data_IF_178958915397
#
_entry.id   IF_178958915397
#
_cell.length_a   1.000
_cell.length_b   1.000
_cell.length_c   1.000
_cell.angle_alpha   90.00
_cell.angle_beta   90.00
_cell.angle_gamma   90.00
#
_symmetry.space_group_name_H-M   'P 1'
#
loop_
_entity.id
_entity.type
_entity.pdbx_description
1 polymer ?
#
# COMPACT_ATOMS: atom_id res chain seq x y z
N UNK A 1 29.47 32.43 21.07
CA UNK A 1 29.02 32.35 19.78
C UNK A 1 28.09 31.19 20.36
N UNK A 2 26.58 30.66 20.26
CA UNK A 2 25.95 29.70 20.28
C UNK A 2 25.92 28.68 19.20
N UNK A 3 26.78 27.42 19.67
CA UNK A 3 26.31 26.47 18.39
C UNK A 3 25.37 26.17 17.82
N UNK A 4 25.29 26.12 16.03
CA UNK A 4 24.52 26.11 15.32
C UNK A 4 23.57 25.51 15.35
N UNK A 5 22.34 25.02 15.54
CA UNK A 5 21.61 23.88 15.61
C UNK A 5 21.59 22.98 14.55
N UNK A 6 21.25 21.74 14.35
CA UNK A 6 21.27 21.39 13.19
C UNK A 6 19.65 20.43 13.01
N UNK A 7 18.74 20.89 11.96
CA UNK A 7 17.75 20.72 11.01
C UNK A 7 17.41 19.80 10.38
N UNK A 8 16.84 19.03 9.96
CA UNK A 8 16.63 18.24 9.08
C UNK A 8 15.21 18.02 8.51
N UNK A 9 15.55 18.73 7.19
CA UNK A 9 13.92 18.93 6.54
C UNK A 9 13.91 17.65 5.53
N UNK A 10 12.70 17.45 4.82
CA UNK A 10 12.11 16.78 4.68
C UNK A 10 10.70 16.62 3.53
N UNK A 11 10.48 18.01 3.87
CA UNK A 11 8.54 18.47 3.45
C UNK A 11 9.64 20.18 2.14
N UNK A 12 8.45 20.88 2.80
CA UNK A 12 8.17 22.13 1.95
C UNK A 12 9.69 23.04 2.59
N UNK A 13 10.30 22.50 3.61
CA UNK A 13 11.85 23.04 3.47
C UNK A 13 13.00 22.84 3.13
N UNK A 14 12.67 21.81 2.58
CA UNK A 14 13.81 21.68 1.12
C UNK A 14 13.82 22.32 0.11
N UNK A 15 13.03 23.38 -0.26
CA UNK A 15 13.01 24.46 -0.71
C UNK A 15 13.84 25.43 -0.37
N UNK A 16 15.19 25.85 -1.13
CA UNK A 16 16.02 26.86 -1.18
C UNK A 16 15.29 28.40 -0.80
N UNK A 17 14.46 28.88 -0.94
CA UNK A 17 13.16 29.67 -1.46
C UNK A 17 12.83 30.15 -0.22
N UNK A 18 12.38 28.91 0.20
CA UNK A 18 11.46 28.89 1.65
C UNK A 18 12.26 29.32 2.57
N UNK A 19 13.41 28.02 2.68
CA UNK A 19 14.26 28.36 3.53
C UNK A 19 15.10 30.10 4.26
N UNK A 20 15.44 30.19 2.79
CA UNK A 20 15.82 31.87 2.88
C UNK A 20 14.84 33.02 3.49
N UNK A 21 13.64 32.35 3.55
CA UNK A 21 12.62 33.42 3.78
C UNK A 21 12.04 33.41 5.26
N UNK A 22 11.88 31.76 5.59
CA UNK A 22 11.45 31.51 7.25
C UNK A 22 12.85 31.30 8.32
N UNK A 23 14.06 31.32 7.47
CA UNK A 23 15.35 30.94 8.72
C UNK A 23 16.48 31.57 7.61
N UNK A 24 16.77 32.93 7.61
CA UNK A 24 17.89 34.03 7.16
C UNK A 24 18.87 33.30 7.47
N UNK A 25 19.46 33.01 8.44
CA UNK A 25 20.67 32.77 9.21
C UNK A 25 20.66 31.54 8.74
N UNK A 26 20.21 30.52 8.09
CA UNK A 26 20.41 28.91 7.66
C UNK A 26 21.28 29.21 6.64
N UNK A 27 22.50 27.99 7.20
CA UNK A 27 23.55 27.39 5.51
C UNK A 27 23.62 26.11 5.87
N UNK A 28 25.00 25.75 4.93
CA UNK A 28 25.42 24.20 4.77
C UNK A 28 24.62 23.39 4.74
N UNK A 29 23.56 23.84 2.97
CA UNK A 29 22.29 22.52 3.38
C UNK A 29 23.91 21.48 2.51
N UNK A 30 23.10 20.09 3.30
CA UNK A 30 23.93 19.09 2.99
C UNK A 30 22.61 17.63 3.12
N UNK A 31 22.81 17.00 1.89
CA UNK A 31 21.85 15.59 1.83
C UNK A 31 21.76 14.71 3.23
N UNK A 32 21.38 14.27 3.46
CA UNK A 32 21.13 13.12 4.76
C UNK A 32 19.84 12.38 4.34
N UNK A 33 19.70 11.21 5.25
CA UNK A 33 18.93 10.31 5.32
C UNK A 33 18.06 10.07 6.42
N UNK A 34 17.39 9.98 6.96
CA UNK A 34 16.92 9.30 8.10
C UNK A 34 16.17 7.68 7.57
N UNK A 35 17.07 6.81 8.59
CA UNK A 35 16.71 5.49 8.37
C UNK A 35 15.06 5.30 9.53
N UNK A 36 14.59 3.97 9.20
CA UNK A 36 13.54 3.10 9.33
C UNK A 36 12.48 4.36 10.02
N UNK A 37 11.92 5.13 8.90
CA UNK A 37 11.21 5.99 8.88
C UNK A 37 10.22 6.01 7.94
N UNK A 38 9.02 5.94 7.55
CA UNK A 38 8.42 5.97 6.12
C UNK A 38 7.98 7.94 6.47
N UNK A 39 7.79 8.08 4.73
CA UNK A 39 7.41 9.67 4.08
C UNK A 39 6.04 9.65 3.52
N UNK A 40 5.19 10.34 3.74
CA UNK A 40 3.79 10.23 3.52
C UNK A 40 3.48 11.61 3.17
N UNK A 41 2.35 12.06 2.82
CA UNK A 41 1.85 13.04 3.17
C UNK A 41 0.28 12.82 4.10
N UNK A 42 -0.15 13.18 4.51
CA UNK A 42 -1.16 13.22 5.86
C UNK A 42 -2.30 14.18 5.17
N UNK A 43 -3.30 13.69 5.95
CA UNK A 43 -4.53 13.99 5.55
C UNK A 43 -4.76 15.79 5.32
N UNK A 44 -3.57 16.22 5.99
CA UNK A 44 -3.66 17.81 6.25
C UNK A 44 -2.91 18.26 4.76
N UNK A 45 -2.48 17.28 3.96
CA UNK A 45 -1.96 17.64 2.81
C UNK A 45 -0.66 17.95 2.83
N UNK A 46 0.22 17.41 3.85
CA UNK A 46 1.62 18.34 4.50
C UNK A 46 2.51 16.70 5.05
N UNK A 47 3.62 16.77 4.52
CA UNK A 47 4.70 16.14 4.36
C UNK A 47 4.43 15.68 6.37
N UNK A 48 4.74 14.80 6.20
CA UNK A 48 5.22 13.66 7.95
C UNK A 48 6.32 12.90 7.61
N UNK A 49 6.69 11.85 8.83
CA UNK A 49 7.26 10.81 8.96
C UNK A 49 6.66 9.96 10.14
N UNK A 50 7.11 8.60 9.43
CA UNK A 50 6.19 7.69 10.88
C UNK A 50 7.33 6.57 10.68
N UNK A 51 7.64 5.56 12.12
CA UNK A 51 8.40 4.58 12.43
C UNK A 51 7.97 3.59 11.17
N UNK A 52 9.27 3.21 10.48
CA UNK A 52 8.32 2.13 9.80
C UNK A 52 10.14 1.27 9.61
N UNK A 53 10.14 0.07 10.13
CA UNK A 53 12.02 -0.46 10.58
C UNK A 53 12.59 -0.69 8.71
N UNK A 54 13.12 -0.43 8.47
CA UNK A 54 14.56 -0.84 6.62
C UNK A 54 13.78 0.64 5.78
N UNK A 55 12.90 1.07 6.59
CA UNK A 55 12.41 2.41 5.50
C UNK A 55 13.32 3.72 5.35
N UNK A 56 13.27 4.41 3.93
CA UNK A 56 14.22 5.77 4.37
C UNK A 56 13.86 6.82 3.60
N UNK A 57 14.19 7.92 4.51
CA UNK A 57 13.24 9.33 4.07
C UNK A 57 14.59 10.33 3.30
N UNK A 58 14.90 10.23 2.34
CA UNK A 58 16.01 11.35 2.26
C UNK A 58 15.58 12.78 2.04
N UNK A 59 16.44 13.71 2.56
CA UNK A 59 16.40 15.20 2.81
C UNK A 59 17.26 15.88 2.88
N UNK A 60 17.08 17.05 3.71
CA UNK A 60 18.40 18.16 3.69
C UNK A 60 18.57 18.47 5.06
N UNK A 61 20.04 18.64 5.63
CA UNK A 61 20.35 18.85 6.95
C UNK A 61 20.69 20.37 6.82
N UNK A 62 20.14 21.22 7.86
CA UNK A 62 20.76 22.80 7.55
C UNK A 62 21.00 23.31 8.81
N UNK A 63 22.48 24.04 8.85
CA UNK A 63 22.67 24.68 10.27
C UNK A 63 21.75 25.87 10.57
N UNK A 64 21.14 25.84 11.49
CA UNK A 64 20.13 27.36 11.92
C UNK A 64 20.55 28.22 13.50
N UNK A 65 20.21 29.38 13.12
CA UNK A 65 20.47 29.59 14.47
C UNK A 65 19.07 29.65 15.58
N UNK A 66 19.43 30.33 17.08
CA UNK A 66 18.14 29.68 17.76
C UNK A 66 17.31 30.38 17.02
N UNK A 67 17.50 31.55 16.62
CA UNK A 67 16.09 32.63 16.08
C UNK A 67 15.46 31.91 14.78
N UNK A 68 16.36 31.25 13.87
CA UNK A 68 15.44 30.46 13.15
C UNK A 68 15.35 29.09 13.85
N UNK A 69 15.07 28.67 14.32
CA UNK A 69 14.61 27.44 15.17
C UNK A 69 13.23 28.03 15.71
N UNK A 70 13.07 29.33 16.64
CA UNK A 70 12.29 29.75 16.74
C UNK A 70 10.70 29.85 15.62
N UNK A 71 11.58 30.11 14.28
CA UNK A 71 10.78 30.90 13.78
C UNK A 71 10.05 29.28 12.70
N UNK A 72 10.96 28.53 12.62
CA UNK A 72 10.59 27.12 12.56
C UNK A 72 9.62 26.22 13.74
N UNK A 73 9.65 26.49 14.76
CA UNK A 73 8.71 26.35 15.73
C UNK A 73 7.46 26.79 15.56
N UNK A 74 7.49 28.31 15.16
CA UNK A 74 5.99 29.16 14.96
C UNK A 74 5.53 28.63 13.41
N UNK A 75 6.23 28.43 12.26
CA UNK A 75 5.62 28.19 11.39
C UNK A 75 5.24 26.49 11.11
N UNK A 76 5.84 25.70 12.01
CA UNK A 76 5.65 24.18 11.73
C UNK A 76 4.12 24.22 12.78
N UNK A 77 3.76 25.66 13.72
CA UNK A 77 3.11 25.48 15.19
C UNK A 77 3.59 24.25 16.14
N UNK A 78 4.52 24.46 16.37
CA UNK A 78 5.19 23.56 17.39
C UNK A 78 4.08 23.94 19.05
N UNK A 79 3.32 23.29 20.08
CA UNK A 79 3.70 21.69 19.53
C UNK A 79 2.62 21.04 19.30
N UNK A 80 1.08 22.29 18.56
CA UNK A 80 -0.19 21.63 18.49
C UNK A 80 -0.11 20.95 17.27
N UNK A 81 0.61 21.19 16.39
CA UNK A 81 0.82 20.41 14.84
C UNK A 81 1.73 19.57 14.71
N UNK A 82 2.66 20.08 15.17
CA UNK A 82 4.10 19.21 14.97
C UNK A 82 4.71 19.21 16.35
N UNK A 83 5.05 17.79 16.45
CA UNK A 83 6.13 18.10 17.46
C UNK A 83 7.40 17.86 16.87
N UNK A 84 8.72 18.45 17.67
CA UNK A 84 10.17 18.34 17.36
C UNK A 84 10.86 17.71 18.04
N UNK A 85 11.59 16.34 17.17
CA UNK A 85 12.21 15.33 18.40
C UNK A 85 13.28 15.35 17.79
N UNK A 86 14.39 14.92 18.34
CA UNK A 86 15.82 14.43 17.80
C UNK A 86 16.01 13.33 17.38
N UNK A 87 16.27 13.37 16.50
CA UNK A 87 16.54 12.28 15.72
C UNK A 87 18.18 11.55 15.46
N UNK A 88 18.55 10.71 14.83
CA UNK A 88 20.19 10.47 14.09
C UNK A 88 19.27 10.36 13.05
N UNK A 89 20.47 11.15 11.86
CA UNK A 89 20.50 11.51 10.54
C UNK A 89 21.58 10.62 9.55
N UNK A 90 21.79 10.31 8.93
CA UNK A 90 22.80 10.01 8.14
C UNK A 90 23.31 10.76 7.39
N UNK A 91 24.86 11.45 7.16
CA UNK A 91 25.29 12.01 5.44
C UNK A 91 26.42 11.16 5.21
N UNK A 92 27.28 12.13 4.49
CA UNK A 92 28.29 11.32 3.98
C UNK A 92 29.49 11.30 4.73
N UNK A 93 29.61 12.36 5.75
CA UNK A 93 30.44 12.54 7.18
C UNK A 93 30.02 11.66 8.24
N UNK A 94 28.97 11.06 7.93
CA UNK A 94 28.15 9.55 9.46
C UNK A 94 27.16 10.69 9.88
N UNK A 95 26.44 9.66 10.82
CA UNK A 95 25.36 9.89 11.51
C UNK A 95 25.49 11.75 12.71
N UNK A 96 24.11 11.99 12.54
CA UNK A 96 24.32 13.52 13.03
C UNK A 96 22.75 13.31 13.27
N UNK A 97 22.46 14.49 15.26
CA UNK A 97 21.49 14.32 15.51
C UNK A 97 20.86 15.51 15.23
N UNK A 98 20.00 15.73 14.41
CA UNK A 98 19.04 16.60 14.25
C UNK A 98 17.79 17.10 14.86
N UNK A 99 17.41 17.85 14.57
CA UNK A 99 15.91 18.32 14.81
C UNK A 99 14.64 17.96 14.01
N UNK A 100 13.93 17.00 14.00
CA UNK A 100 13.27 16.56 13.45
C UNK A 100 11.94 17.25 13.66
N UNK A 101 11.03 17.97 12.73
CA UNK A 101 9.35 18.17 12.97
C UNK A 101 8.69 17.20 12.33
N UNK A 102 7.40 16.52 13.25
CA UNK A 102 6.58 15.48 13.33
C UNK A 102 5.24 15.52 13.68
N UNK A 103 4.49 15.39 12.41
CA UNK A 103 2.83 15.71 12.92
C UNK A 103 2.36 14.15 12.71
N UNK A 104 2.13 14.13 14.30
CA UNK A 104 1.24 13.01 14.64
C UNK A 104 0.42 12.13 13.90
N UNK A 105 -0.05 12.99 12.69
CA UNK A 105 -1.19 12.40 11.77
C UNK A 105 -0.82 11.73 10.70
N UNK A 106 -1.02 10.41 10.77
CA UNK A 106 -0.17 9.58 9.75
C UNK A 106 -1.27 9.20 8.79
N UNK A 107 -2.42 9.17 8.57
CA UNK A 107 -3.38 8.96 7.84
C UNK A 107 -2.78 9.60 6.44
N UNK A 108 -2.92 8.80 5.55
CA UNK A 108 -2.64 9.92 3.65
C UNK A 108 -3.69 10.43 3.66
N UNK A 109 -3.46 11.23 3.00
CA UNK A 109 -4.12 12.44 1.93
C UNK A 109 -3.23 13.05 0.76
N UNK A 110 -4.28 13.69 0.01
CA UNK A 110 -3.71 14.36 -1.26
C UNK A 110 -2.48 15.81 -0.58
N UNK A 111 -1.78 15.90 -1.54
CA UNK A 111 -0.89 17.16 -1.09
C UNK A 111 -2.01 18.56 -1.14
N UNK A 112 -1.62 19.59 -0.69
CA UNK A 112 -2.05 20.80 -0.73
C UNK A 112 -1.84 21.18 -2.52
N UNK A 113 -2.47 22.27 -2.82
CA UNK A 113 -2.04 22.65 -4.30
C UNK A 113 -0.34 23.26 -4.02
N UNK A 114 0.51 23.23 -4.83
CA UNK A 114 2.03 23.75 -4.67
C UNK A 114 2.51 22.79 -4.14
N UNK A 115 2.03 21.89 -3.05
CA UNK A 115 2.82 22.00 -1.93
C UNK A 115 3.62 20.74 -2.40
N UNK A 116 3.32 20.03 -3.32
CA UNK A 116 4.28 18.71 -3.61
C UNK A 116 5.53 18.92 -4.49
N UNK A 117 5.04 20.37 -5.47
CA UNK A 117 5.85 20.55 -6.62
C UNK A 117 6.90 21.37 -5.88
N UNK A 118 6.53 22.23 -4.85
CA UNK A 118 8.04 22.37 -3.68
C UNK A 118 8.55 21.67 -3.24
N UNK A 119 7.97 20.57 -2.88
CA UNK A 119 8.56 19.52 -2.21
C UNK A 119 9.72 19.15 -2.81
N UNK A 120 9.65 18.50 -3.95
CA UNK A 120 10.40 18.10 -5.63
C UNK A 120 10.92 18.89 -6.18
N UNK A 121 10.80 19.92 -6.25
CA UNK A 121 11.63 21.55 -6.36
C UNK A 121 12.87 21.52 -5.60
N UNK A 122 12.43 21.08 -4.53
CA UNK A 122 13.60 21.54 -3.21
C UNK A 122 14.24 20.04 -3.70
N UNK A 123 13.94 19.07 -3.57
CA UNK A 123 14.73 17.29 -3.75
C UNK A 123 15.74 17.76 -4.97
N UNK A 124 15.47 18.39 -6.08
CA UNK A 124 15.81 18.61 -7.17
C UNK A 124 17.25 19.65 -6.86
N UNK A 125 16.79 20.15 -6.61
CA UNK A 125 18.03 21.88 -6.29
C UNK A 125 18.87 20.99 -5.46
N UNK A 126 18.85 20.28 -4.23
CA UNK A 126 19.81 19.54 -3.29
C UNK A 126 20.35 18.40 -3.74
N UNK A 127 19.93 18.04 -5.35
CA UNK A 127 20.63 16.93 -5.65
C UNK A 127 20.27 15.40 -5.16
N UNK A 128 19.04 15.06 -4.31
CA UNK A 128 18.07 14.30 -3.73
C UNK A 128 18.23 12.83 -4.58
N UNK A 129 18.74 11.71 -4.62
CA UNK A 129 18.63 10.52 -5.43
C UNK A 129 17.21 10.49 -6.18
N UNK A 130 17.41 9.98 -7.73
CA UNK A 130 16.60 10.45 -8.83
C UNK A 130 15.26 9.19 -8.23
N UNK A 131 15.13 8.38 -7.54
CA UNK A 131 14.36 7.28 -7.25
C UNK A 131 13.62 7.94 -6.11
N UNK A 132 14.22 8.38 -5.33
CA UNK A 132 13.60 9.48 -4.10
C UNK A 132 12.41 10.55 -4.95
N UNK A 133 13.07 11.09 -5.86
CA UNK A 133 12.07 12.71 -6.73
C UNK A 133 11.09 11.23 -7.39
N UNK A 134 11.51 10.19 -7.75
CA UNK A 134 10.32 9.46 -8.64
C UNK A 134 9.46 8.80 -7.82
N UNK A 135 9.54 8.44 -6.19
CA UNK A 135 8.99 8.43 -5.31
C UNK A 135 8.27 9.52 -4.65
N UNK A 136 8.42 10.59 -4.33
CA UNK A 136 7.68 11.91 -4.39
C UNK A 136 6.34 12.11 -5.23
N UNK A 137 6.83 11.70 -7.06
CA UNK A 137 5.97 11.75 -8.04
C UNK A 137 4.77 10.64 -7.96
N UNK A 138 4.95 9.87 -7.01
CA UNK A 138 3.83 9.49 -6.80
C UNK A 138 2.70 9.25 -5.89
N UNK A 139 3.04 10.57 -5.08
CA UNK A 139 2.24 11.11 -4.31
C UNK A 139 1.39 12.24 -5.38
N UNK A 140 1.46 12.47 -6.58
CA UNK A 140 0.64 13.51 -7.64
C UNK A 140 -0.69 13.01 -7.18
N UNK A 141 -1.71 13.49 -6.88
CA UNK A 141 -3.40 12.73 -7.48
C UNK A 141 -3.43 12.57 -8.99
N UNK A 142 -2.68 13.02 -9.65
CA UNK A 142 -3.16 12.80 -10.68
C UNK A 142 -2.36 11.09 -11.23
N UNK A 143 -1.69 10.80 -10.62
CA UNK A 143 -1.01 9.07 -10.60
C UNK A 143 -2.02 8.40 -9.68
N UNK A 144 -2.74 8.71 -9.09
CA UNK A 144 -3.54 7.95 -8.15
C UNK A 144 -4.94 7.22 -9.16
N UNK A 145 -4.86 6.24 -8.71
CA UNK A 145 -6.40 5.78 -9.29
C UNK A 145 -7.40 6.22 -9.44
N UNK A 146 -7.82 6.85 -9.96
CA UNK A 146 -9.63 7.15 -9.49
C UNK A 146 -10.49 6.12 -8.73
N UNK A 147 -10.99 6.70 -7.93
CA UNK A 147 -11.83 5.72 -7.11
C UNK A 147 -13.12 6.18 -8.18
N UNK A 148 -12.91 6.23 -9.21
CA UNK A 148 -14.38 6.26 -9.81
C UNK A 148 -15.44 5.36 -9.26
N UNK A 149 -16.54 5.92 -8.61
CA UNK A 149 -17.71 5.75 -7.99
C UNK A 149 -18.24 4.54 -9.32
N UNK A 150 -18.73 3.49 -9.27
CA UNK A 150 -19.48 2.81 -10.47
C UNK A 150 -20.34 4.03 -10.71
N UNK A 151 -20.59 4.19 -12.24
CA UNK A 151 -21.42 5.52 -12.31
C UNK A 151 -22.94 4.18 -12.16
N UNK A 152 -23.63 4.97 -11.97
CA UNK A 152 -25.41 4.38 -11.83
C UNK A 152 -26.19 3.90 -13.47
N UNK A 153 -25.38 3.37 -13.61
CA UNK A 153 -25.43 2.68 -14.95
C UNK A 153 -25.21 0.84 -15.04
N UNK A 154 -26.58 0.34 -14.97
CA UNK A 154 -26.75 -0.92 -15.03
C UNK A 154 -26.13 -1.39 -15.77
N UNK A 155 -24.75 -2.08 -14.48
CA UNK A 155 -23.82 -2.91 -15.03
C UNK A 155 -24.02 -4.54 -14.90
N UNK A 156 -23.36 -5.60 -15.02
CA UNK A 156 -23.74 -6.98 -15.52
C UNK A 156 -24.12 -7.10 -14.01
N UNK A 157 -24.82 -8.25 -14.07
CA UNK A 157 -25.67 -8.46 -12.88
C UNK A 157 -25.24 -10.25 -12.76
N UNK A 158 -25.23 -10.79 -13.43
CA UNK A 158 -23.73 -12.02 -13.61
C UNK A 158 -23.11 -12.65 -14.15
N UNK A 159 -21.99 -13.60 -14.14
CA UNK A 159 -20.62 -13.54 -14.49
C UNK A 159 -20.96 -13.54 -16.16
N UNK A 160 -22.03 -14.53 -16.50
CA UNK A 160 -21.92 -14.92 -18.08
C UNK A 160 -22.46 -13.50 -18.67
N UNK A 161 -23.06 -12.60 -18.14
CA UNK A 161 -23.05 -11.18 -18.70
C UNK A 161 -21.76 -10.63 -18.58
N UNK A 162 -21.48 -10.73 -17.43
CA UNK A 162 -19.61 -10.09 -17.73
C UNK A 162 -18.97 -10.59 -18.53
N UNK A 163 -18.74 -11.76 -18.49
CA UNK A 163 -17.82 -12.30 -19.75
C UNK A 163 -18.26 -12.39 -21.45
N UNK A 164 -19.67 -11.55 -21.52
CA UNK A 164 -20.26 -11.31 -22.88
C UNK A 164 -18.96 -9.78 -22.94
N UNK A 165 -18.84 -9.62 -22.01
CA UNK A 165 -17.89 -8.28 -22.61
C UNK A 165 -16.24 -8.91 -22.97
N UNK A 166 -16.14 -8.52 -24.52
CA UNK A 166 -14.66 -9.46 -24.90
C UNK A 166 -13.56 -8.68 -23.85
N UNK A 167 -13.29 -7.73 -23.25
CA UNK A 167 -12.88 -6.94 -22.83
C UNK A 167 -12.34 -7.89 -21.42
N UNK A 168 -13.30 -8.62 -20.98
CA UNK A 168 -13.04 -9.07 -19.48
C UNK A 168 -12.67 -10.31 -20.07
N UNK A 169 -11.64 -11.47 -19.60
CA UNK A 169 -11.13 -12.91 -19.50
C UNK A 169 -10.91 -13.74 -18.33
N UNK A 170 -11.13 -14.99 -18.17
CA UNK A 170 -10.63 -15.52 -17.45
C UNK A 170 -9.82 -16.35 -17.81
N UNK A 171 -9.06 -16.85 -16.69
CA UNK A 171 -7.94 -17.93 -17.12
C UNK A 171 -7.69 -18.82 -16.13
N UNK A 172 -7.26 -20.06 -16.21
CA UNK A 172 -7.78 -21.06 -15.05
C UNK A 172 -5.98 -22.01 -15.45
N UNK A 173 -5.13 -21.94 -13.80
CA UNK A 173 -4.06 -23.37 -14.55
C UNK A 173 -4.75 -24.57 -12.94
N UNK A 174 -4.46 -25.74 -13.51
CA UNK A 174 -5.18 -26.36 -12.33
C UNK A 174 -3.83 -27.44 -12.00
N UNK A 175 -3.59 -27.57 -10.66
CA UNK A 175 -2.36 -28.19 -10.11
C UNK A 175 -2.44 -29.01 -8.95
N UNK A 176 -2.61 -28.33 -7.64
CA UNK A 176 -2.62 -29.29 -6.42
C UNK A 176 -4.18 -28.43 -6.03
N UNK A 177 -4.90 -29.49 -5.19
CA UNK A 177 -6.02 -29.31 -4.44
C UNK A 177 -6.08 -27.98 -3.71
N UNK A 178 -5.25 -26.98 -3.65
CA UNK A 178 -5.03 -25.73 -3.10
C UNK A 178 -5.27 -24.93 -4.09
N UNK A 179 -6.47 -24.03 -3.74
CA UNK A 179 -6.19 -22.71 -5.00
C UNK A 179 -6.39 -21.92 -4.59
N UNK A 180 -6.05 -20.57 -5.42
CA UNK A 180 -6.29 -19.11 -5.34
C UNK A 180 -7.22 -18.52 -6.53
N UNK A 181 -7.87 -18.03 -5.94
CA UNK A 181 -8.83 -16.82 -6.94
C UNK A 181 -8.46 -15.90 -6.74
N UNK A 182 -8.62 -14.73 -7.82
CA UNK A 182 -8.82 -13.79 -8.31
C UNK A 182 -9.85 -12.77 -9.11
N UNK A 183 -11.36 -13.15 -8.56
CA UNK A 183 -12.30 -13.22 -9.26
C UNK A 183 -12.29 -11.42 -9.94
N UNK A 184 -11.72 -10.10 -9.10
CA UNK A 184 -11.67 -9.09 -9.47
C UNK A 184 -10.10 -8.36 -9.73
N UNK A 185 -9.78 -9.59 -10.65
CA UNK A 185 -8.22 -8.98 -11.48
C UNK A 185 -8.28 -7.86 -11.84
N UNK A 186 -7.10 -7.64 -12.48
CA UNK A 186 -7.07 -6.68 -14.11
C UNK A 186 -7.13 -5.08 -13.19
N UNK A 187 -7.74 -4.36 -14.23
CA UNK A 187 -8.12 -3.20 -13.62
C UNK A 187 -9.45 -3.22 -12.62
N UNK A 188 -9.91 -3.92 -11.93
CA UNK A 188 -11.13 -3.46 -10.99
C UNK A 188 -10.07 -3.52 -9.51
N UNK A 189 -9.60 -4.92 -9.54
CA UNK A 189 -8.93 -4.78 -8.01
C UNK A 189 -7.14 -4.82 -8.17
N UNK A 190 -6.67 -3.95 -8.44
CA UNK A 190 -5.13 -3.83 -8.85
C UNK A 190 -4.24 -4.86 -8.45
N UNK A 191 -3.53 -5.79 -8.87
CA UNK A 191 -2.41 -6.35 -8.84
C UNK A 191 -2.82 -7.96 -7.81
N UNK A 192 -4.21 -7.88 -7.66
CA UNK A 192 -4.45 -8.97 -6.89
C UNK A 192 -4.78 -10.47 -7.71
N UNK A 193 -4.74 -10.54 -8.85
CA UNK A 193 -4.39 -11.34 -10.10
C UNK A 193 -2.99 -11.38 -10.08
N UNK A 194 -2.04 -10.76 -9.91
CA UNK A 194 -0.86 -11.14 -10.18
C UNK A 194 -0.12 -11.47 -8.96
N UNK A 195 -0.90 -11.05 -7.55
CA UNK A 195 -0.82 -11.60 -6.32
C UNK A 195 -1.01 -13.39 -6.18
N UNK A 196 -2.19 -13.37 -6.52
CA UNK A 196 -3.24 -14.76 -6.84
C UNK A 196 -2.04 -15.73 -7.81
N UNK A 197 -1.82 -15.74 -8.96
CA UNK A 197 -0.92 -16.15 -9.88
C UNK A 197 0.58 -16.52 -9.08
N UNK A 198 1.35 -15.58 -8.62
CA UNK A 198 2.57 -16.07 -8.23
C UNK A 198 2.35 -16.57 -6.94
N UNK A 199 1.91 -16.70 -6.46
CA UNK A 199 1.64 -17.44 -5.27
C UNK A 199 1.29 -18.84 -4.88
N UNK A 200 0.18 -18.96 -6.39
CA UNK A 200 0.16 -20.26 -6.56
C UNK A 200 1.06 -21.01 -7.55
N UNK A 201 1.80 -20.30 -8.27
CA UNK A 201 3.20 -20.46 -9.04
C UNK A 201 3.92 -21.19 -7.68
N UNK A 202 4.20 -20.46 -6.95
CA UNK A 202 5.50 -20.23 -6.07
C UNK A 202 4.99 -21.62 -5.23
N UNK A 203 3.81 -21.53 -4.78
CA UNK A 203 3.21 -23.25 -3.70
C UNK A 203 3.04 -24.18 -4.65
N UNK A 204 2.97 -24.50 -6.35
CA UNK A 204 2.41 -25.41 -6.88
C UNK A 204 1.05 -25.60 -6.72
N UNK A 205 0.41 -24.80 -6.53
CA UNK A 205 -1.31 -24.59 -6.60
C UNK A 205 -1.59 -24.37 -7.74
N UNK A 206 -3.39 -24.29 -7.81
CA UNK A 206 -4.21 -24.14 -8.67
C UNK A 206 -4.55 -22.46 -8.28
N UNK A 207 -4.55 -21.99 -9.38
CA UNK A 207 -5.83 -20.39 -9.58
C UNK A 207 -6.66 -20.54 -10.81
N UNK A 208 -7.56 -19.47 -10.58
CA UNK A 208 -8.97 -18.85 -11.26
C UNK A 208 -8.17 -17.46 -11.23
N UNK A 209 -8.45 -16.80 -12.44
CA UNK A 209 -8.22 -15.54 -12.37
C UNK A 209 -9.44 -14.83 -13.30
N UNK A 210 -10.14 -14.03 -13.14
CA UNK A 210 -11.03 -12.95 -13.73
C UNK A 210 -10.12 -11.49 -14.08
N UNK A 211 -9.68 -11.62 -15.02
CA UNK A 211 -9.11 -10.34 -16.02
C UNK A 211 -9.88 -9.34 -16.36
N UNK A 212 -9.91 -8.38 -15.43
CA UNK A 212 -11.30 -6.64 -16.12
C UNK A 212 -10.06 -5.79 -16.66
N UNK A 213 -10.56 -5.32 -18.10
CA UNK A 213 -9.80 -3.96 -18.45
C UNK A 213 -9.62 -3.06 -16.79
N UNK A 214 -8.38 -1.81 -17.94
CA UNK A 214 -8.30 -0.64 -17.09
C UNK A 214 -9.01 0.10 -16.98
N UNK A 215 -9.74 0.72 -15.95
CA UNK A 215 -10.99 1.34 -15.67
C UNK A 215 -12.01 0.99 -15.57
N UNK A 216 -12.34 -0.72 -15.56
CA UNK A 216 -13.65 -1.00 -15.88
C UNK A 216 -14.80 -0.45 -14.59
N UNK A 217 -15.78 -0.09 -15.05
CA UNK A 217 -16.72 0.63 -13.78
C UNK A 217 -17.41 0.00 -12.76
N UNK A 218 -17.73 -1.39 -13.70
CA UNK A 218 -18.75 -2.20 -12.69
C UNK A 218 -18.07 -3.36 -12.04
N UNK A 219 -18.62 -3.52 -10.68
CA UNK A 219 -18.10 -4.00 -9.80
C UNK A 219 -19.68 -5.73 -9.34
N UNK A 220 -19.17 -6.38 -10.07
CA UNK A 220 -19.92 -7.66 -9.59
C UNK A 220 -19.84 -8.40 -8.16
N UNK A 221 -20.51 -8.34 -7.16
CA UNK A 221 -20.79 -8.88 -6.47
C UNK A 221 -20.07 -10.27 -5.98
N UNK A 222 -19.05 -10.83 -4.76
CA UNK A 222 -18.62 -11.96 -4.83
C UNK A 222 -18.98 -13.37 -5.18
N UNK A 223 -20.66 -13.21 -4.39
CA UNK A 223 -21.92 -14.09 -4.56
C UNK A 223 -22.52 -14.15 -5.68
N UNK A 224 -21.86 -13.42 -6.94
CA UNK A 224 -22.59 -13.83 -8.22
C UNK A 224 -21.71 -14.31 -9.04
N UNK A 225 -20.75 -14.93 -8.77
CA UNK A 225 -19.35 -15.59 -9.59
C UNK A 225 -20.15 -17.17 -9.30
N UNK A 226 -20.93 -17.11 -10.30
CA UNK A 226 -21.13 -19.03 -10.34
C UNK A 226 -21.24 -19.59 -11.12
N UNK A 227 -20.16 -21.14 -10.69
CA UNK A 227 -19.67 -21.89 -11.42
C UNK A 227 -20.45 -22.45 -12.43
N UNK A 228 -21.89 -22.48 -12.52
CA UNK A 228 -22.75 -22.79 -13.65
C UNK A 228 -22.99 -22.00 -14.86
N UNK A 229 -22.51 -20.99 -14.58
CA UNK A 229 -22.20 -19.55 -15.31
C UNK A 229 -20.76 -19.56 -16.43
N UNK A 230 -20.41 -20.44 -15.84
CA UNK A 230 -18.51 -20.27 -16.57
C UNK A 230 -17.61 -22.13 -16.05
N UNK A 231 -17.77 -22.63 -17.67
CA UNK A 231 -17.12 -23.62 -16.99
C UNK A 231 -15.83 -23.87 -16.97
N UNK A 232 -14.71 -22.67 -16.74
CA UNK A 232 -13.54 -22.49 -16.38
C UNK A 232 -13.43 -22.51 -14.46
N UNK A 233 -14.78 -22.04 -14.13
CA UNK A 233 -14.82 -21.43 -12.80
C UNK A 233 -15.35 -22.91 -12.20
N UNK A 234 -16.20 -23.33 -12.77
CA UNK A 234 -16.86 -24.73 -12.61
C UNK A 234 -15.67 -25.74 -12.28
N UNK A 235 -14.70 -25.82 -13.46
CA UNK A 235 -13.86 -26.66 -13.14
C UNK A 235 -12.47 -26.72 -12.23
N UNK A 236 -12.39 -25.31 -12.00
CA UNK A 236 -11.22 -24.61 -10.75
C UNK A 236 -12.38 -24.94 -9.63
N UNK A 237 -13.33 -25.07 -9.23
CA UNK A 237 -14.28 -25.07 -7.84
C UNK A 237 -14.40 -26.57 -7.83
N UNK A 238 -14.44 -27.38 -8.64
CA UNK A 238 -14.09 -28.89 -8.49
C UNK A 238 -13.13 -29.62 -8.50
N UNK A 239 -12.06 -28.89 -8.66
CA UNK A 239 -11.11 -29.48 -8.61
C UNK A 239 -10.35 -29.53 -7.38
N UNK A 240 -10.05 -28.06 -6.75
CA UNK A 240 -9.70 -27.87 -5.57
C UNK A 240 -10.96 -28.01 -4.24
N UNK A 241 -10.01 -28.32 -2.96
CA UNK A 241 -10.42 -28.79 -1.72
C UNK A 241 -10.76 -27.15 -0.89
N UNK A 242 -9.82 -26.51 -1.35
CA UNK A 242 -9.51 -25.66 -0.60
C UNK A 242 -9.04 -23.95 -1.14
N UNK A 243 -9.75 -23.04 -0.49
CA UNK A 243 -8.94 -22.09 -1.37
C UNK A 243 -8.63 -20.75 -0.55
N UNK A 244 -7.82 -19.83 -1.56
CA UNK A 244 -7.93 -18.20 -0.88
C UNK A 244 -8.00 -17.29 -1.86
N UNK A 245 -9.56 -16.46 -2.02
CA UNK A 245 -9.56 -15.54 -2.66
C UNK A 245 -9.02 -14.13 -2.27
N UNK A 246 -8.20 -13.63 -3.14
CA UNK A 246 -7.63 -12.34 -3.29
C UNK A 246 -8.06 -11.55 -3.99
N UNK A 247 -8.56 -10.06 -3.04
CA UNK A 247 -9.40 -9.22 -3.04
C UNK A 247 -8.36 -7.92 -2.69
N UNK A 248 -9.40 -6.76 -3.42
CA UNK A 248 -8.80 -5.45 -2.82
C UNK A 248 -9.87 -4.48 -2.32
N UNK A 249 -9.35 -4.26 -1.04
CA UNK A 249 -10.52 -2.55 -0.38
C UNK A 249 -9.23 -1.58 -0.46
N UNK A 250 -10.14 -0.59 0.25
CA UNK A 250 -9.92 0.59 0.45
C UNK A 250 -10.90 1.17 1.69
N UNK A 251 -10.12 1.43 2.98
CA UNK A 251 -10.72 1.96 3.96
C UNK A 251 -9.97 2.95 4.54
N UNK A 252 -10.05 4.04 5.01
CA UNK A 252 -9.24 4.86 5.62
C UNK A 252 -9.14 4.56 7.41
N UNK A 253 -7.64 4.55 7.98
CA UNK A 253 -7.44 3.61 9.32
C UNK A 253 -6.86 2.93 9.17
N UNK A 254 -7.09 2.05 7.60
CA UNK A 254 -7.03 0.25 7.70
C UNK A 254 -5.57 0.01 6.52
N UNK A 255 -4.77 1.04 6.49
CA UNK A 255 -4.03 0.89 5.64
C UNK A 255 -3.04 -0.40 5.47
N UNK A 256 -2.89 -0.87 6.71
CA UNK A 256 -1.90 -1.62 7.14
C UNK A 256 -2.31 -3.16 7.90
N UNK A 257 -3.69 -3.53 7.66
CA UNK A 257 -4.37 -4.18 7.39
C UNK A 257 -4.86 -4.88 6.18
N UNK A 258 -4.56 -6.52 6.79
CA UNK A 258 -4.93 -7.57 5.76
C UNK A 258 -5.98 -8.34 6.13
N UNK A 259 -7.10 -7.98 5.65
CA UNK A 259 -8.35 -8.85 6.62
C UNK A 259 -8.93 -10.54 6.20
N UNK A 260 -8.39 -11.38 6.64
CA UNK A 260 -8.70 -12.80 6.74
C UNK A 260 -9.77 -12.89 7.17
N UNK A 261 -11.19 -12.76 6.23
CA UNK A 261 -12.34 -13.63 6.40
C UNK A 261 -12.74 -15.03 5.65
N UNK A 262 -14.15 -14.82 5.14
CA UNK A 262 -14.11 -16.75 4.38
C UNK A 262 -14.59 -17.28 5.98
N UNK A 263 -15.05 -19.19 4.97
CA UNK A 263 -15.85 -19.89 6.28
C UNK A 263 -14.65 -20.75 7.03
N UNK A 264 -13.25 -20.87 5.97
CA UNK A 264 -12.37 -21.58 6.80
C UNK A 264 -11.85 -20.82 7.53
N UNK A 265 -11.88 -20.78 8.78
CA UNK A 265 -11.42 -20.09 10.07
C UNK A 265 -10.25 -20.80 10.26
N UNK A 266 -9.59 -21.90 10.69
CA UNK A 266 -8.25 -22.53 10.60
C UNK A 266 -7.42 -22.05 9.62
N UNK A 267 -7.61 -22.54 8.34
CA UNK A 267 -6.85 -21.74 7.17
C UNK A 267 -6.63 -20.20 7.62
N UNK A 268 -7.82 -19.61 7.90
CA UNK A 268 -7.12 -18.10 8.38
C UNK A 268 -6.51 -17.92 9.30
N UNK A 269 -6.00 -18.32 10.24
CA UNK A 269 -5.22 -18.37 11.63
C UNK A 269 -4.03 -18.96 10.97
N UNK A 270 -3.89 -20.13 10.38
CA UNK A 270 -2.83 -20.52 9.81
C UNK A 270 -2.03 -19.47 9.05
N UNK A 271 -2.72 -19.17 7.88
CA UNK A 271 -2.09 -17.99 7.10
C UNK A 271 -1.79 -16.87 8.25
N UNK A 272 -2.26 -16.59 9.04
CA UNK A 272 -1.52 -15.23 9.85
C UNK A 272 -0.21 -15.35 10.14
N UNK A 273 0.04 -17.00 10.03
CA UNK A 273 1.46 -17.31 10.75
C UNK A 273 2.57 -17.28 10.15
N UNK A 274 1.94 -17.36 8.69
CA UNK A 274 2.87 -17.13 7.34
C UNK A 274 3.08 -16.18 7.05
N UNK A 275 2.20 -15.56 7.11
CA UNK A 275 2.05 -13.63 6.22
C UNK A 275 2.66 -12.69 7.36
N UNK A 276 4.17 -12.61 7.25
CA UNK A 276 5.11 -11.58 7.80
C UNK A 276 5.33 -10.27 6.93
N UNK A 277 4.83 -9.71 6.78
CA UNK A 277 4.99 -8.35 6.15
C UNK A 277 5.07 -6.81 6.76
N UNK A 278 6.07 -6.09 7.22
CA UNK A 278 6.38 -5.40 7.70
C UNK A 278 5.55 -4.20 7.72
N UNK A 279 5.26 -3.51 9.23
CA UNK A 279 4.54 -2.59 8.85
C UNK A 279 2.72 -3.23 8.98
N UNK A 280 2.52 -4.54 8.40
CA UNK A 280 1.05 -4.79 8.24
C UNK A 280 0.64 -6.01 9.51
N UNK A 281 -0.40 -6.04 9.58
CA UNK A 281 -0.54 -7.25 10.81
C UNK A 281 -2.20 -8.09 9.76
N UNK A 282 -2.21 -8.90 10.23
CA UNK A 282 -3.16 -9.96 9.73
C UNK A 282 -4.35 -9.90 10.56
N UNK A 283 -5.79 -9.80 10.37
CA UNK A 283 -6.95 -9.17 10.93
C UNK A 283 -7.76 -10.79 10.53
N UNK A 284 -7.40 -11.37 11.69
CA UNK A 284 -8.33 -12.53 11.61
C UNK A 284 -9.75 -13.14 12.24
N UNK A 285 -10.19 -12.12 13.51
CA UNK A 285 -11.38 -11.85 14.07
C UNK A 285 -12.38 -11.07 12.97
N UNK A 286 -13.40 -11.95 12.57
CA UNK A 286 -14.57 -11.41 11.62
C UNK A 286 -15.12 -10.23 12.60
N UNK A 287 -14.86 -10.09 13.93
CA UNK A 287 -15.92 -8.75 14.71
C UNK A 287 -15.01 -7.47 14.27
N UNK A 288 -13.94 -7.83 14.26
CA UNK A 288 -13.05 -6.90 13.65
C UNK A 288 -12.70 -6.64 11.99
N UNK A 289 -13.88 -7.25 11.31
CA UNK A 289 -13.67 -7.18 9.90
C UNK A 289 -14.96 -6.57 9.54
N UNK A 290 -14.91 -5.61 8.76
CA UNK A 290 -16.60 -5.26 8.34
C UNK A 290 -17.27 -6.04 7.59
N UNK A 291 -18.11 -6.19 8.11
CA UNK A 291 -19.36 -6.96 7.95
C UNK A 291 -19.27 -7.13 6.42
N UNK A 292 -19.37 -6.10 5.21
CA UNK A 292 -19.57 -6.50 3.63
C UNK A 292 -17.79 -7.09 3.06
N UNK A 293 -16.50 -7.03 4.02
CA UNK A 293 -15.54 -7.41 3.75
C UNK A 293 -15.16 -9.20 4.43
N UNK A 294 -16.41 -9.75 4.95
CA UNK A 294 -16.41 -10.57 5.60
C UNK A 294 -16.01 -12.38 4.85
N UNK A 295 -16.50 -11.59 3.56
CA UNK A 295 -16.41 -13.26 2.38
C UNK A 295 -17.66 -14.02 3.06
N UNK A 296 -18.72 -14.27 4.03
CA UNK A 296 -19.00 -15.43 5.06
C UNK A 296 -20.33 -16.05 3.53
N UNK A 297 -20.87 -15.61 2.14
CA UNK A 297 -21.88 -16.03 1.83
C UNK A 297 -21.28 -16.76 1.05
N UNK A 298 -22.47 -18.18 1.10
CA UNK A 298 -22.54 -19.59 0.51
C UNK A 298 -21.90 -19.53 -0.68
N UNK A 299 -22.76 -18.79 -1.46
CA UNK A 299 -22.76 -18.59 -2.79
C UNK A 299 -21.12 -18.16 -3.31
N UNK A 300 -20.25 -17.28 -2.28
CA UNK A 300 -19.11 -16.87 -2.62
C UNK A 300 -17.70 -18.09 -3.34
N UNK A 301 -17.34 -17.91 -4.13
CA UNK A 301 -16.77 -18.82 -5.12
C UNK A 301 -15.29 -19.50 -3.95
N UNK A 302 -14.96 -18.90 -2.85
CA UNK A 302 -14.53 -18.94 -1.98
C UNK A 302 -14.58 -20.33 -1.00
N UNK A 303 -15.87 -19.87 -0.87
CA UNK A 303 -16.94 -20.89 0.46
C UNK A 303 -17.15 -22.20 -0.28
N UNK A 304 -17.07 -22.49 -1.36
CA UNK A 304 -17.83 -23.77 -2.48
C UNK A 304 -17.12 -24.88 -2.53
N UNK A 305 -15.48 -25.11 -2.38
CA UNK A 305 -14.84 -26.13 -2.16
C UNK A 305 -15.05 -26.71 -0.76
N UNK A 306 -15.00 -27.91 -0.79
CA UNK A 306 -15.16 -28.87 0.27
C UNK A 306 -14.94 -28.42 1.75
N UNK A 307 -14.02 -27.88 1.84
CA UNK A 307 -13.28 -27.32 3.34
C UNK A 307 -13.33 -25.55 3.28
N UNK A 308 -14.45 -25.02 2.11
CA UNK A 308 -14.62 -24.06 2.49
C UNK A 308 -12.83 -23.17 1.99
N UNK A 309 -12.95 -21.64 2.60
CA UNK A 309 -11.66 -21.22 2.00
C UNK A 309 -11.93 -19.78 2.85
N UNK A 310 -10.18 -18.71 2.65
CA UNK A 310 -10.46 -17.79 3.08
C UNK A 310 -10.23 -16.44 1.94
N UNK A 311 -11.22 -15.66 1.93
CA UNK A 311 -11.59 -13.98 1.53
C UNK A 311 -10.46 -13.49 2.09
N UNK A 312 -9.11 -12.42 1.35
CA UNK A 312 -7.73 -12.12 1.78
C UNK A 312 -8.15 -10.42 1.28
N UNK A 313 -8.85 -9.61 1.87
CA UNK A 313 -8.48 -8.43 1.26
C UNK A 313 -7.74 -7.65 1.98
N UNK A 314 -7.09 -7.01 0.89
CA UNK A 314 -5.47 -6.18 0.95
C UNK A 314 -5.76 -5.00 0.53
N UNK A 315 -5.21 -3.86 1.45
CA UNK A 315 -4.85 -2.74 1.19
C UNK A 315 -4.13 -2.21 -0.07
N UNK A 316 -4.17 -0.93 -0.14
CA UNK A 316 -3.38 -0.30 -1.09
C UNK A 316 -2.01 -0.44 -0.64
N UNK A 317 -1.33 -0.64 0.42
CA UNK A 317 -0.52 -0.41 0.49
C UNK A 317 0.84 -1.45 0.21
N UNK A 318 0.44 -3.16 0.25
CA UNK A 318 0.48 -3.82 0.53
C UNK A 318 0.41 -4.59 -1.16
N UNK A 319 -0.35 -4.27 -2.13
CA UNK A 319 -0.48 -4.13 -3.35
C UNK A 319 0.68 -3.93 -4.21
N UNK A 320 1.23 -2.30 -2.90
CA UNK A 320 2.35 -2.08 -4.46
C UNK A 320 1.70 -0.46 -5.26
N UNK A 321 -0.03 -0.72 -5.28
CA UNK A 321 -0.82 0.77 -5.76
C UNK A 321 -0.33 2.00 -5.40
N UNK A 322 -0.20 1.62 -3.39
CA UNK A 322 -0.48 3.17 -2.95
C UNK A 322 1.05 3.78 -2.92
N UNK A 323 1.13 5.43 -2.79
CA UNK A 323 2.29 6.07 -3.11
C UNK A 323 3.20 5.55 -1.70
N UNK A 324 2.72 5.10 -1.12
CA UNK A 324 3.37 4.24 0.54
C UNK A 324 4.09 3.14 0.72
N UNK A 325 3.98 2.50 -0.88
CA UNK A 325 4.40 0.89 -1.16
C UNK A 325 5.97 0.82 -1.48
N UNK A 326 6.37 1.32 -1.19
CA UNK A 326 8.07 1.58 -2.04
C UNK A 326 8.20 1.27 -3.60
N UNK A 327 8.85 1.45 -3.68
CA UNK A 327 9.60 1.22 -5.13
C UNK A 327 9.52 -0.15 -5.72
N UNK A 328 9.16 -0.46 -6.70
CA UNK A 328 8.90 -1.92 -7.04
C UNK A 328 10.70 -2.37 -7.62
N UNK A 329 10.71 -3.73 -6.79
CA UNK A 329 11.68 -4.55 -7.17
C UNK A 329 12.21 -5.03 -8.87
N UNK A 330 13.25 -5.61 -8.80
CA UNK A 330 13.76 -6.02 -10.46
C UNK A 330 12.27 -6.51 -10.81
N UNK A 331 11.43 -7.19 -10.01
CA UNK A 331 10.69 -8.30 -10.61
C UNK A 331 9.07 -7.77 -10.77
N UNK A 332 9.17 -6.14 -10.48
CA UNK A 332 7.98 -5.38 -10.28
C UNK A 332 7.05 -5.33 -9.32
N UNK A 333 7.62 -6.14 -8.45
CA UNK A 333 7.01 -5.95 -7.11
C UNK A 333 7.72 -5.28 -5.93
N UNK A 334 6.93 -4.30 -5.03
CA UNK A 334 7.32 -3.71 -4.16
C UNK A 334 7.31 -4.99 -2.95
N UNK A 335 8.89 -4.79 -1.85
CA UNK A 335 8.95 -5.29 -0.95
C UNK A 335 8.05 -6.04 -0.08
N UNK A 336 6.89 -5.30 0.18
CA UNK A 336 5.64 -5.79 1.11
C UNK A 336 4.93 -6.58 -0.15
N UNK A 337 5.15 -6.80 -0.91
CA UNK A 337 4.09 -7.21 -1.98
C UNK A 337 4.37 -8.69 -2.40
N UNK A 338 6.15 -8.95 -2.52
CA UNK A 338 6.91 -9.88 -2.47
C UNK A 338 6.83 -10.81 -1.14
N UNK A 339 6.96 -10.16 0.55
CA UNK A 339 6.89 -10.65 1.54
C UNK A 339 5.40 -11.59 1.36
N UNK A 340 4.22 -10.78 1.13
CA UNK A 340 2.57 -11.20 0.83
C UNK A 340 2.83 -12.69 0.15
N UNK A 341 3.32 -12.51 -0.94
CA UNK A 341 4.05 -13.41 -1.80
C UNK A 341 4.04 -14.97 -1.28
N UNK A 342 5.17 -14.58 -0.82
CA UNK A 342 6.29 -15.59 0.01
C UNK A 342 5.43 -16.50 0.54
N UNK A 343 4.70 -15.38 2.09
CA UNK A 343 3.81 -15.91 3.00
C UNK A 343 2.69 -16.73 2.69
N UNK A 344 2.33 -16.54 1.57
CA UNK A 344 0.60 -16.90 0.98
C UNK A 344 1.32 -18.58 0.16
N UNK A 345 2.47 -18.36 -0.45
CA UNK A 345 2.65 -19.63 -1.28
C UNK A 345 3.28 -20.47 -0.10
N UNK A 346 4.06 -20.41 0.73
CA UNK A 346 4.25 -21.50 2.43
C UNK A 346 3.12 -21.78 3.08
N UNK A 347 1.89 -20.51 3.17
CA UNK A 347 0.94 -21.19 3.72
C UNK A 347 0.31 -22.12 3.36
N UNK A 348 0.21 -21.73 1.99
CA UNK A 348 -0.38 -23.34 1.02
C UNK A 348 -0.08 -24.20 0.86
N UNK A 349 1.51 -23.91 1.11
CA UNK A 349 2.25 -25.66 0.84
C UNK A 349 2.06 -26.22 2.30
N UNK A 350 2.08 -25.77 3.26
CA UNK A 350 2.09 -26.06 4.70
C UNK A 350 0.53 -26.32 5.35
N UNK A 351 -0.13 -26.36 4.08
CA UNK A 351 -1.58 -26.34 5.05
C UNK A 351 -1.67 -28.22 4.04
N UNK A 352 -2.35 -28.93 5.59
CA UNK A 352 -2.77 -30.11 5.45
C UNK A 352 -3.69 -30.81 5.62
#
# INVERSE_FOLDING_TARGET
MTLPHIYFAYGSNLCVNQMARRCPDATDPRPATLADHDWLINERGVATVEPLPGAVVHGVLWQVSGHDLNALDSAEGVPVRYRRDRLVVHTADGPRDAWVYIDPRVEAGAPRPGYLERVIGGARQHRLPQRWIDFLHRWDPAHWPSVERAADSAGPQTLSELLGNPAVHETSTLRSRFGFLAIHGGGLERMTDVIAERAAAAAGASVYVLHHPPHYPHHLASSRYRGDESAVLAAFLEHVDVAIAVHGYGRIGRSTQLLAGGRNRDLATHLAGHIAVPGHQVVTDLDAIPRELRGLHPDNPVNVPREGGVQLELPPRVRGISPRSGLPGADGVCASTAALIDGLAEGARSWS
#
